data_IF_403098995311
#
_entry.id   IF_403098995311
#
_cell.length_a   1.000
_cell.length_b   1.000
_cell.length_c   1.000
_cell.angle_alpha   90.00
_cell.angle_beta   90.00
_cell.angle_gamma   90.00
#
_symmetry.space_group_name_H-M   'P 1'
#
loop_
_entity.id
_entity.type
_entity.pdbx_description
1 polymer ?
#
# COMPACT_ATOMS: atom_id res chain seq x y z
N UNK A 1 37.48 9.50 24.57
CA UNK A 1 36.25 8.62 24.12
C UNK A 1 35.07 9.43 24.09
N UNK A 2 34.57 9.98 22.77
CA UNK A 2 33.43 10.78 23.14
C UNK A 2 31.93 9.14 23.17
N UNK A 3 31.38 9.50 24.45
CA UNK A 3 30.49 8.76 24.56
C UNK A 3 29.74 8.47 23.21
N UNK A 4 29.13 7.37 22.48
CA UNK A 4 28.22 7.18 21.55
C UNK A 4 26.71 8.25 22.05
N UNK A 5 26.62 9.18 21.71
CA UNK A 5 25.39 9.62 21.49
C UNK A 5 24.21 8.60 21.61
N UNK A 6 23.22 8.22 22.30
CA UNK A 6 22.08 7.31 22.73
C UNK A 6 21.95 7.34 21.20
N UNK A 7 21.04 6.36 20.56
CA UNK A 7 20.28 6.73 19.22
C UNK A 7 19.17 7.39 20.17
N UNK A 8 18.40 8.17 18.77
CA UNK A 8 16.64 9.23 19.17
C UNK A 8 15.85 8.32 19.28
N UNK A 9 14.90 8.45 20.11
CA UNK A 9 13.96 6.86 19.85
C UNK A 9 12.88 7.41 19.71
N UNK A 10 12.35 8.70 19.37
CA UNK A 10 11.04 8.77 18.60
C UNK A 10 11.40 10.20 17.57
N UNK A 11 10.44 10.31 16.65
CA UNK A 11 10.08 11.35 15.42
C UNK A 11 10.78 13.04 16.03
N UNK A 12 10.06 12.70 17.33
CA UNK A 12 9.86 14.62 17.58
C UNK A 12 11.38 14.34 18.84
N UNK A 13 12.53 13.44 18.87
CA UNK A 13 13.40 13.51 19.77
C UNK A 13 14.49 13.45 18.39
N UNK A 14 14.17 13.39 17.48
CA UNK A 14 15.02 12.72 16.34
C UNK A 14 14.97 14.42 15.88
N UNK A 15 14.09 15.59 15.69
CA UNK A 15 13.56 16.51 14.98
C UNK A 15 14.69 17.38 16.35
N UNK A 16 14.42 17.46 17.53
CA UNK A 16 14.95 18.59 18.20
C UNK A 16 16.67 18.13 18.87
N UNK A 17 16.73 17.04 18.01
CA UNK A 17 18.68 16.88 18.19
C UNK A 17 19.31 17.20 16.96
N UNK A 18 18.53 17.32 15.66
CA UNK A 18 19.08 17.53 14.68
C UNK A 18 19.22 18.85 14.17
N UNK A 19 20.04 19.73 13.09
CA UNK A 19 20.30 21.25 13.35
C UNK A 19 19.31 21.80 12.20
N UNK A 20 18.24 20.75 11.30
CA UNK A 20 17.23 20.72 10.66
C UNK A 20 17.10 19.54 9.77
N UNK A 21 15.55 19.03 9.95
CA UNK A 21 15.14 17.98 9.53
C UNK A 21 15.51 17.92 7.86
N UNK A 22 14.79 19.08 7.25
CA UNK A 22 15.40 18.48 5.77
C UNK A 22 16.68 17.81 5.41
N UNK A 23 17.95 18.72 6.04
CA UNK A 23 19.00 18.20 6.00
C UNK A 23 19.33 17.19 6.35
N UNK A 24 18.87 16.80 7.27
CA UNK A 24 18.74 14.97 7.91
C UNK A 24 17.99 14.36 6.61
N UNK A 25 17.31 14.41 6.38
CA UNK A 25 16.18 13.55 5.15
C UNK A 25 17.06 13.42 3.88
N UNK A 26 17.69 14.94 3.16
CA UNK A 26 18.58 15.16 2.68
C UNK A 26 19.83 13.99 2.32
N UNK A 27 20.30 14.46 3.79
CA UNK A 27 21.80 13.12 3.92
C UNK A 27 21.36 11.69 3.83
N UNK A 28 19.78 10.98 4.15
CA UNK A 28 19.27 10.07 4.24
C UNK A 28 20.17 8.82 2.96
N UNK A 29 20.41 7.87 3.10
CA UNK A 29 20.99 7.16 1.96
C UNK A 29 20.02 7.01 0.72
N UNK A 30 20.42 7.84 -0.20
CA UNK A 30 19.38 7.45 -1.77
C UNK A 30 19.57 6.54 -2.75
N UNK A 31 19.55 5.17 -1.93
CA UNK A 31 19.68 4.09 -2.79
C UNK A 31 18.65 3.54 -3.68
N UNK A 32 18.59 4.02 -4.83
CA UNK A 32 17.36 3.34 -5.75
C UNK A 32 17.38 2.20 -5.64
N UNK A 33 18.06 1.30 -5.69
CA UNK A 33 18.31 -0.24 -5.85
C UNK A 33 17.87 -0.66 -4.36
N UNK A 34 18.29 -0.13 -2.87
CA UNK A 34 17.54 -0.64 -2.06
C UNK A 34 16.32 -0.22 -1.60
N UNK A 35 15.97 0.83 -1.66
CA UNK A 35 14.30 1.14 -2.09
C UNK A 35 13.53 0.25 -2.87
N UNK A 36 13.89 -0.35 -3.89
CA UNK A 36 13.47 -0.95 -5.42
C UNK A 36 13.68 -2.76 -4.32
N UNK A 37 14.70 -2.70 -3.83
CA UNK A 37 14.92 -4.02 -3.20
C UNK A 37 14.10 -4.66 -2.44
N UNK A 38 14.13 -3.43 -1.39
CA UNK A 38 13.48 -3.67 0.29
C UNK A 38 11.96 -3.84 -0.19
N UNK A 39 11.37 -3.00 -1.35
CA UNK A 39 9.79 -3.21 -1.41
C UNK A 39 9.34 -3.96 -2.16
N UNK A 40 10.29 -4.61 -2.87
CA UNK A 40 10.35 -5.97 -4.02
C UNK A 40 11.68 -7.34 -3.62
N UNK A 41 11.60 -8.21 -2.90
CA UNK A 41 12.60 -8.53 -3.05
C UNK A 41 12.97 -9.52 -4.05
N UNK A 42 14.22 -9.23 -4.70
CA UNK A 42 14.25 -10.06 -6.12
C UNK A 42 14.33 -11.43 -5.94
N UNK A 43 14.08 -12.19 -4.69
CA UNK A 43 14.46 -13.66 -4.38
C UNK A 43 12.97 -13.87 -4.83
N UNK A 44 11.94 -12.65 -4.50
CA UNK A 44 10.26 -13.42 -4.45
C UNK A 44 9.71 -12.30 -5.64
N UNK A 45 10.06 -11.07 -6.41
CA UNK A 45 9.51 -10.52 -7.46
C UNK A 45 10.78 -10.05 -7.92
N UNK A 46 11.16 -10.89 -8.86
CA UNK A 46 12.59 -10.24 -9.92
C UNK A 46 12.32 -8.91 -10.89
N UNK A 47 13.47 -8.15 -11.00
CA UNK A 47 13.44 -7.19 -11.75
C UNK A 47 12.21 -7.24 -13.12
N UNK A 48 12.33 -7.75 -13.75
CA UNK A 48 12.02 -8.63 -15.14
C UNK A 48 11.40 -9.66 -15.33
N UNK A 49 11.11 -10.20 -15.63
CA UNK A 49 10.56 -11.94 -16.10
C UNK A 49 11.06 -12.00 -17.56
N UNK A 50 10.72 -11.34 -18.34
CA UNK A 50 11.13 -10.95 -19.58
C UNK A 50 12.11 -9.76 -20.17
N UNK A 51 11.37 -8.74 -20.10
CA UNK A 51 11.75 -7.15 -20.23
C UNK A 51 10.25 -6.45 -19.69
N UNK A 52 11.10 -5.31 -19.12
CA UNK A 52 10.52 -4.11 -18.69
C UNK A 52 9.34 -3.43 -19.89
N UNK A 53 9.47 -3.23 -20.67
CA UNK A 53 8.91 -2.71 -21.94
C UNK A 53 7.80 -3.36 -22.63
N UNK A 54 8.38 -4.96 -22.41
CA UNK A 54 7.14 -6.11 -23.24
C UNK A 54 6.02 -5.92 -21.73
N UNK A 55 6.63 -6.19 -20.72
CA UNK A 55 5.43 -6.47 -19.54
C UNK A 55 4.75 -4.77 -19.17
N UNK A 56 5.48 -4.07 -19.61
CA UNK A 56 4.17 -2.81 -19.72
C UNK A 56 3.18 -2.91 -21.07
N UNK A 57 3.94 -3.36 -22.18
CA UNK A 57 3.39 -3.63 -23.41
C UNK A 57 1.77 -4.04 -22.98
N UNK A 58 2.30 -5.53 -21.98
CA UNK A 58 0.77 -6.65 -21.71
C UNK A 58 -0.12 -5.86 -21.31
N UNK A 59 -0.08 -4.58 -20.17
CA UNK A 59 -0.80 -4.04 -20.05
C UNK A 59 -2.30 -3.65 -21.12
N UNK A 60 -1.71 -3.32 -22.22
CA UNK A 60 -2.16 -2.35 -23.31
C UNK A 60 -2.86 -3.81 -24.28
N UNK A 61 -2.07 -4.71 -24.29
CA UNK A 61 -2.84 -5.83 -25.89
C UNK A 61 -2.23 -6.74 -25.32
N UNK A 62 -2.45 -7.07 -24.25
CA UNK A 62 -2.80 -8.58 -23.33
C UNK A 62 -3.08 -8.58 -22.04
N UNK A 63 -2.74 -9.56 -21.41
CA UNK A 63 -2.88 -9.66 -19.56
C UNK A 63 -1.55 -9.59 -19.34
N UNK A 64 -1.59 -8.50 -18.15
CA UNK A 64 -0.88 -8.14 -17.06
C UNK A 64 -1.06 -8.64 -15.80
N UNK A 65 -0.22 -9.48 -15.37
CA UNK A 65 0.03 -10.09 -13.95
C UNK A 65 0.92 -9.21 -12.90
N UNK A 66 0.63 -8.66 -11.68
CA UNK A 66 1.41 -8.19 -11.24
C UNK A 66 1.30 -8.96 -9.51
N UNK A 67 2.70 -9.18 -9.04
CA UNK A 67 2.40 -9.40 -7.43
C UNK A 67 2.32 -8.23 -6.68
N UNK A 68 1.78 -7.97 -5.78
CA UNK A 68 1.62 -7.34 -5.22
C UNK A 68 1.70 -7.13 -3.74
N UNK A 69 2.27 -8.78 -3.41
CA UNK A 69 2.38 -9.33 -2.13
C UNK A 69 2.79 -8.92 -1.10
N UNK A 70 4.39 -8.11 -2.07
CA UNK A 70 5.70 -7.87 -0.87
C UNK A 70 5.60 -6.63 -0.28
N UNK A 71 5.52 -5.36 -0.83
CA UNK A 71 5.60 -4.12 -1.10
C UNK A 71 4.56 -3.54 -0.06
N UNK A 72 3.69 -3.36 0.03
CA UNK A 72 2.41 -2.83 1.05
C UNK A 72 2.33 -3.58 2.13
N UNK A 73 2.33 -2.97 3.60
CA UNK A 73 1.64 -3.38 4.65
C UNK A 73 0.15 -3.45 4.65
N UNK A 74 -0.41 -4.29 5.00
CA UNK A 74 -2.02 -4.58 5.53
C UNK A 74 -2.00 -3.94 7.05
N UNK A 75 -2.77 -3.52 7.52
CA UNK A 75 -3.25 -3.19 8.96
C UNK A 75 -4.91 -3.58 8.76
N UNK A 76 -5.38 -4.83 9.88
CA UNK A 76 -6.68 -4.89 9.77
C UNK A 76 -6.89 -4.23 11.34
N UNK A 77 -7.79 -3.14 10.88
CA UNK A 77 -8.43 -2.41 12.25
C UNK A 77 -10.29 -3.32 12.50
N UNK A 78 -10.61 -3.08 13.29
CA UNK A 78 -11.47 -4.09 14.17
C UNK A 78 -12.36 -3.53 15.15
N UNK A 79 -13.55 -3.84 15.64
CA UNK A 79 -14.43 -3.31 16.67
C UNK A 79 -15.68 -2.10 16.40
N UNK A 80 -16.42 -2.58 17.87
CA UNK A 80 -17.76 -1.31 17.04
C UNK A 80 -17.34 0.09 16.65
N UNK A 81 -16.29 0.76 17.24
CA UNK A 81 -16.02 2.06 16.84
C UNK A 81 -15.18 2.25 15.93
N UNK A 82 -15.08 1.29 15.35
CA UNK A 82 -14.26 1.39 13.41
C UNK A 82 -14.50 2.41 12.92
N UNK A 83 -15.86 2.62 12.44
CA UNK A 83 -16.36 3.51 11.70
C UNK A 83 -15.98 5.16 12.05
N UNK A 84 -16.30 4.97 13.47
CA UNK A 84 -16.19 6.29 13.71
C UNK A 84 -14.59 6.79 13.72
N UNK A 85 -13.61 6.16 14.00
CA UNK A 85 -12.27 6.26 14.40
C UNK A 85 -12.27 6.79 12.64
N UNK A 86 -12.59 5.90 11.49
CA UNK A 86 -12.23 5.75 10.13
C UNK A 86 -13.00 7.55 9.61
N UNK A 87 -13.79 7.75 10.05
CA UNK A 87 -14.62 9.33 10.22
C UNK A 87 -14.40 10.33 10.53
N UNK A 88 -13.18 9.93 11.80
CA UNK A 88 -12.69 10.92 12.39
C UNK A 88 -11.27 11.43 11.54
N UNK A 89 -10.67 10.80 11.02
CA UNK A 89 -9.23 10.55 10.51
C UNK A 89 -9.34 10.43 8.93
N UNK A 90 -10.42 10.30 8.19
CA UNK A 90 -10.22 10.41 6.33
C UNK A 90 -11.09 11.60 5.93
N UNK A 91 -10.29 12.16 4.59
CA UNK A 91 -11.09 13.19 4.62
C UNK A 91 -12.48 12.95 3.65
N UNK A 92 -12.73 11.48 3.22
CA UNK A 92 -13.29 10.63 2.86
C UNK A 92 -15.28 10.87 3.17
N UNK A 93 -15.70 10.92 2.77
CA UNK A 93 -17.37 10.73 3.16
C UNK A 93 -17.45 8.90 3.38
N UNK A 94 -17.81 8.99 4.14
CA UNK A 94 -18.02 7.68 4.95
C UNK A 94 -19.37 6.92 4.70
N UNK A 95 -20.42 8.26 4.79
CA UNK A 95 -21.90 7.68 4.04
C UNK A 95 -22.02 6.27 3.30
N UNK A 96 -23.29 5.41 4.08
CA UNK A 96 -22.86 3.95 2.67
C UNK A 96 -21.81 3.41 2.51
N UNK A 97 -20.78 3.68 3.24
CA UNK A 97 -19.74 2.93 3.26
C UNK A 97 -20.09 1.09 3.99
N UNK A 98 -19.59 0.38 3.63
CA UNK A 98 -20.02 -0.63 4.15
C UNK A 98 -19.33 -1.87 3.44
N UNK A 99 -19.64 -3.64 3.98
CA UNK A 99 -19.60 -4.91 3.37
C UNK A 99 -19.06 -4.52 1.75
N UNK A 100 -18.31 -4.81 0.62
CA UNK A 100 -18.39 -5.08 -0.15
C UNK A 100 -17.77 -3.78 -0.85
N UNK A 101 -17.34 -3.19 -0.31
CA UNK A 101 -17.07 -1.60 -0.22
C UNK A 101 -15.85 -1.22 -0.02
N UNK A 102 -14.78 -0.72 -1.11
CA UNK A 102 -13.34 -0.04 -1.09
C UNK A 102 -13.15 1.29 -1.13
N UNK A 103 -12.67 2.18 -0.44
CA UNK A 103 -11.81 3.38 -1.23
C UNK A 103 -10.48 3.64 -0.83
N UNK A 104 -10.56 5.19 -1.46
CA UNK A 104 -8.93 5.38 -1.79
C UNK A 104 -8.65 6.40 -0.38
N UNK A 105 -8.72 6.07 1.10
CA UNK A 105 -8.52 6.62 2.04
C UNK A 105 -7.53 7.70 1.88
N UNK A 106 -7.79 8.80 2.64
CA UNK A 106 -6.56 9.61 2.65
C UNK A 106 -6.29 10.50 4.12
N UNK A 107 -5.63 10.34 4.55
CA UNK A 107 -5.35 11.51 5.83
C UNK A 107 -4.82 12.51 5.73
N UNK A 108 -5.54 13.51 6.52
CA UNK A 108 -4.62 14.86 6.45
C UNK A 108 -4.32 14.86 7.90
N UNK A 109 -3.23 16.13 8.08
CA UNK A 109 -3.08 16.74 9.26
C UNK A 109 -4.70 17.63 9.68
N UNK A 110 -4.58 18.22 11.48
CA UNK A 110 -5.53 19.42 11.75
C UNK A 110 -5.54 20.53 10.87
N UNK A 111 -4.25 20.72 9.96
CA UNK A 111 -4.51 21.84 9.43
C UNK A 111 -4.58 21.47 7.40
N UNK A 112 -4.73 20.43 7.74
CA UNK A 112 -4.99 20.38 6.13
C UNK A 112 -4.26 19.31 5.03
N UNK A 113 -3.32 19.49 5.43
CA UNK A 113 -2.06 19.08 4.87
C UNK A 113 -1.94 17.46 4.83
N UNK A 114 -1.67 16.90 3.41
CA UNK A 114 -1.62 14.87 3.52
C UNK A 114 -0.78 14.74 4.01
N UNK A 115 -1.10 13.71 4.73
CA UNK A 115 -0.48 12.18 5.45
C UNK A 115 0.12 11.31 4.42
N UNK A 116 -0.97 11.05 3.67
CA UNK A 116 -0.54 9.54 2.95
C UNK A 116 -1.95 9.21 2.56
N UNK A 117 -2.36 8.05 1.52
CA UNK A 117 -3.62 7.48 1.34
C UNK A 117 -3.16 6.11 1.09
N UNK A 118 -4.00 5.07 1.60
CA UNK A 118 -4.04 3.80 1.59
C UNK A 118 -5.52 3.49 0.54
N UNK A 119 -5.78 2.04 0.13
CA UNK A 119 -6.42 1.43 -0.28
C UNK A 119 -6.75 0.59 1.43
N UNK A 120 -8.78 1.10 1.46
CA UNK A 120 -9.52 0.87 2.59
C UNK A 120 -10.72 -0.15 2.02
N UNK A 121 -10.41 -1.51 2.65
CA UNK A 121 -11.71 -2.23 2.61
C UNK A 121 -12.29 -2.07 3.62
N UNK A 122 -13.97 -2.45 3.09
CA UNK A 122 -14.79 -3.01 4.47
C UNK A 122 -15.59 -4.03 3.94
N UNK A 123 -14.74 -5.01 5.00
CA UNK A 123 -14.76 -6.58 4.90
C UNK A 123 -16.09 -6.80 5.46
N UNK A 124 -16.65 -5.79 6.55
CA UNK A 124 -18.02 -5.88 7.34
C UNK A 124 -18.23 -4.66 7.77
N UNK A 125 -19.57 -4.75 8.76
CA UNK A 125 -19.16 -3.38 9.53
C UNK A 125 -18.63 -3.11 10.10
N UNK A 126 -17.99 -4.02 11.17
CA UNK A 126 -16.70 -3.67 12.18
C UNK A 126 -15.45 -4.05 12.07
N UNK A 127 -14.77 -4.23 10.77
CA UNK A 127 -13.79 -5.03 9.97
C UNK A 127 -13.46 -4.12 8.68
N UNK A 128 -12.06 -3.41 9.18
CA UNK A 128 -11.85 -3.07 7.99
C UNK A 128 -10.26 -3.32 7.32
N UNK A 129 -9.83 -3.17 5.87
CA UNK A 129 -8.39 -3.98 5.86
C UNK A 129 -7.51 -2.72 5.25
N UNK A 130 -6.71 -1.76 5.62
CA UNK A 130 -5.82 -0.82 5.18
C UNK A 130 -4.87 -1.78 3.94
N UNK A 131 -4.79 -1.22 2.87
CA UNK A 131 -3.43 -1.46 2.12
C UNK A 131 -2.95 -0.56 1.60
N UNK A 132 -1.17 -0.72 2.01
CA UNK A 132 -0.24 0.99 1.54
C UNK A 132 0.82 1.26 2.36
N UNK A 133 0.86 2.84 2.29
CA UNK A 133 2.26 3.02 2.99
C UNK A 133 2.09 3.46 4.43
N UNK A 134 2.86 3.01 5.03
CA UNK A 134 3.52 3.39 6.52
C UNK A 134 2.78 4.29 7.07
N UNK A 135 2.95 6.05 6.75
CA UNK A 135 2.36 6.93 7.71
C UNK A 135 0.42 6.95 7.77
N UNK A 136 0.17 6.59 6.81
CA UNK A 136 -1.42 6.30 6.94
C UNK A 136 -1.61 5.43 8.29
N UNK A 137 -1.02 4.49 8.04
CA UNK A 137 -1.21 3.25 8.80
C UNK A 137 -0.82 3.56 10.49
N UNK A 138 0.75 4.40 10.66
CA UNK A 138 0.95 4.56 11.84
C UNK A 138 0.27 5.65 12.26
N UNK A 139 -0.49 6.55 11.38
CA UNK A 139 -1.79 7.63 12.15
C UNK A 139 -3.10 7.12 12.84
N UNK A 140 -3.86 6.29 11.80
CA UNK A 140 -4.68 4.90 12.42
C UNK A 140 -4.34 4.42 13.32
N UNK A 141 -2.97 3.94 13.89
CA UNK A 141 -2.62 3.11 15.02
C UNK A 141 -2.63 4.02 15.86
N UNK A 142 -1.98 5.39 15.81
CA UNK A 142 -1.92 6.37 17.02
C UNK A 142 -3.51 6.65 17.61
N UNK A 143 -3.94 6.86 16.60
CA UNK A 143 -4.89 6.87 17.03
C UNK A 143 -6.05 6.20 17.70
N UNK A 144 -6.33 4.96 17.01
CA UNK A 144 -6.61 3.85 17.88
C UNK A 144 -5.99 3.46 19.02
N UNK A 145 -4.73 3.91 19.75
CA UNK A 145 -4.14 3.21 20.68
C UNK A 145 -4.08 4.85 21.89
N UNK A 146 -4.39 5.55 21.64
CA UNK A 146 -4.24 7.11 22.05
C UNK A 146 -5.89 7.40 22.02
N UNK A 147 -6.26 7.64 21.71
CA UNK A 147 -7.88 7.93 21.45
C UNK A 147 -8.75 7.13 22.44
N UNK A 148 -9.77 7.40 22.24
CA UNK A 148 -10.68 6.72 23.30
C UNK A 148 -11.89 5.82 22.41
N UNK A 149 -11.47 4.92 21.51
CA UNK A 149 -12.09 4.09 20.27
C UNK A 149 -12.20 2.43 21.35
N UNK A 150 -12.68 2.15 21.14
CA UNK A 150 -12.97 0.37 20.88
C UNK A 150 -12.48 -0.26 19.48
N UNK A 151 -11.47 -0.74 19.69
CA UNK A 151 -10.79 -1.11 18.04
C UNK A 151 -9.71 -1.79 18.42
N UNK A 152 -9.28 -2.60 17.95
CA UNK A 152 -7.84 -3.33 17.88
C UNK A 152 -7.31 -2.93 16.29
N UNK A 153 -5.87 -2.83 16.48
CA UNK A 153 -5.29 -3.24 14.93
C UNK A 153 -4.26 -3.95 15.26
N UNK A 154 -3.99 -4.41 13.65
CA UNK A 154 -3.22 -5.39 13.90
C UNK A 154 -2.57 -5.34 12.21
N UNK A 155 -1.33 -5.49 12.73
CA UNK A 155 0.00 -4.91 11.37
C UNK A 155 0.11 -6.66 10.65
N UNK A 156 0.15 -6.97 9.62
CA UNK A 156 1.35 -7.68 8.63
C UNK A 156 1.90 -6.95 7.47
N UNK A 157 3.07 -6.85 8.75
CA UNK A 157 4.32 -5.91 7.54
C UNK A 157 4.85 -6.07 6.25
N UNK A 158 5.24 -4.93 5.69
CA UNK A 158 5.44 -5.71 4.20
C UNK A 158 6.98 -6.49 4.07
N UNK A 159 7.03 -7.31 3.46
CA UNK A 159 8.09 -8.63 3.29
C UNK A 159 9.34 -7.93 4.28
N UNK A 160 9.87 -7.25 3.93
CA UNK A 160 11.27 -6.53 4.23
C UNK A 160 11.27 -6.30 5.76
N UNK A 161 10.31 -5.56 6.17
CA UNK A 161 9.86 -5.63 7.61
C UNK A 161 8.83 -6.38 8.22
N UNK A 162 9.14 -7.44 8.02
CA UNK A 162 8.11 -9.17 8.47
C UNK A 162 9.11 -10.05 8.75
N UNK A 163 9.15 -9.65 10.41
CA UNK A 163 9.97 -10.89 10.87
C UNK A 163 9.91 -12.57 11.03
N UNK A 164 8.34 -12.75 10.57
CA UNK A 164 7.97 -14.14 10.25
C UNK A 164 8.41 -15.12 8.98
N UNK A 165 8.80 -13.79 7.79
CA UNK A 165 8.82 -13.98 6.47
C UNK A 165 7.73 -14.83 5.78
N UNK A 166 6.99 -14.26 5.86
CA UNK A 166 4.58 -14.74 5.61
C UNK A 166 4.06 -14.00 5.38
N UNK A 167 3.21 -13.73 5.09
CA UNK A 167 2.36 -12.79 5.04
C UNK A 167 0.82 -13.07 5.28
N UNK A 168 -0.29 -12.62 5.63
CA UNK A 168 -1.82 -13.24 5.99
C UNK A 168 -2.01 -13.36 4.84
N UNK A 169 -1.99 -12.37 3.77
CA UNK A 169 -2.95 -12.05 2.40
C UNK A 169 -1.77 -12.29 1.19
N UNK A 170 -1.95 -12.65 0.18
CA UNK A 170 -1.26 -12.86 -0.61
C UNK A 170 -2.40 -11.95 -1.43
N UNK A 171 -1.43 -10.80 -3.09
CA UNK A 171 -2.27 -10.00 -3.62
C UNK A 171 -1.56 -9.78 -4.62
N UNK A 172 -2.40 -10.20 -5.69
CA UNK A 172 -2.25 -10.06 -6.86
C UNK A 172 -3.04 -8.81 -7.78
N UNK A 173 -2.88 -8.48 -8.91
CA UNK A 173 -3.50 -7.46 -10.07
C UNK A 173 -2.95 -8.21 -11.22
N UNK A 174 -4.76 -8.10 -11.67
CA UNK A 174 -4.78 -8.92 -13.38
C UNK A 174 -5.09 -7.23 -13.72
N UNK A 175 -4.80 -6.95 -14.85
CA UNK A 175 -4.70 -6.27 -15.68
C UNK A 175 -4.57 -6.08 -17.48
N UNK A 176 -5.71 -5.05 -18.35
CA UNK A 176 -5.31 -5.87 -19.65
C UNK A 176 -6.76 -5.61 -20.16
N UNK A 177 -7.26 -5.77 -21.73
CA UNK A 177 -8.15 -5.60 -22.38
C UNK A 177 -8.73 -6.81 -21.87
N UNK A 178 -8.13 -7.78 -21.61
CA UNK A 178 -8.66 -9.35 -21.32
C UNK A 178 -8.65 -9.81 -19.97
N UNK A 179 -8.28 -8.67 -19.26
CA UNK A 179 -8.89 -9.30 -17.98
C UNK A 179 -9.91 -9.65 -17.18
N UNK A 180 -11.06 -8.91 -17.58
CA UNK A 180 -12.29 -9.47 -17.33
C UNK A 180 -12.61 -11.06 -17.76
N UNK A 181 -11.94 -11.11 -19.07
CA UNK A 181 -12.13 -12.67 -20.02
C UNK A 181 -11.65 -13.37 -18.90
N UNK A 182 -10.22 -13.31 -19.00
CA UNK A 182 -9.69 -14.41 -17.95
C UNK A 182 -10.14 -14.74 -16.82
N UNK A 183 -10.57 -13.75 -15.83
CA UNK A 183 -11.16 -13.89 -14.52
C UNK A 183 -12.47 -14.36 -14.82
N UNK A 184 -13.74 -13.97 -15.85
CA UNK A 184 -14.67 -15.15 -16.14
C UNK A 184 -14.54 -16.63 -16.07
N UNK A 185 -13.03 -16.68 -17.56
CA UNK A 185 -12.94 -18.00 -17.16
C UNK A 185 -12.66 -19.16 -16.13
N UNK A 186 -11.78 -18.12 -15.19
CA UNK A 186 -11.27 -18.67 -14.17
C UNK A 186 -12.68 -19.11 -13.13
N UNK A 187 -13.45 -17.93 -13.25
CA UNK A 187 -14.74 -18.21 -12.31
C UNK A 187 -15.61 -19.56 -12.61
N UNK A 188 -15.49 -19.58 -13.78
CA UNK A 188 -16.32 -20.95 -14.82
C UNK A 188 -17.49 -19.92 -14.96
N UNK A 189 -17.49 -18.77 -15.44
CA UNK A 189 -19.08 -18.37 -16.18
C UNK A 189 -18.80 -16.75 -15.99
N UNK A 190 -20.29 -16.16 -16.33
CA UNK A 190 -20.33 -14.87 -16.22
C UNK A 190 -20.36 -14.18 -14.28
N UNK A 191 -19.13 -13.29 -14.77
CA UNK A 191 -18.89 -12.47 -13.51
C UNK A 191 -20.20 -11.72 -13.16
N UNK A 192 -20.81 -11.50 -11.86
CA UNK A 192 -21.85 -10.59 -11.13
C UNK A 192 -21.37 -9.17 -11.65
N UNK A 193 -22.03 -7.97 -11.50
CA UNK A 193 -21.26 -6.86 -11.78
C UNK A 193 -20.57 -6.87 -10.36
N UNK A 194 -19.32 -6.06 -10.64
CA UNK A 194 -18.48 -5.43 -9.82
C UNK A 194 -18.03 -3.65 -10.09
N UNK A 195 -18.65 -2.77 -9.41
CA UNK A 195 -19.11 -1.80 -9.41
C UNK A 195 -17.19 -1.01 -8.95
N UNK A 196 -16.85 -0.06 -9.81
CA UNK A 196 -15.43 0.26 -9.53
C UNK A 196 -14.99 0.52 -8.20
N UNK A 197 -14.20 0.28 -7.55
CA UNK A 197 -14.17 0.20 -5.69
C UNK A 197 -15.00 -0.79 -4.96
N UNK A 198 -15.49 -1.37 -5.76
CA UNK A 198 -16.74 -2.65 -5.11
C UNK A 198 -15.56 -3.83 -5.24
N UNK A 199 -15.87 -5.07 -3.97
CA UNK A 199 -15.16 -6.17 -4.08
C UNK A 199 -16.53 -7.10 -3.73
N UNK A 200 -16.18 -8.13 -4.11
CA UNK A 200 -16.84 -9.22 -3.79
C UNK A 200 -15.83 -11.01 -3.76
N UNK A 201 -16.23 -11.78 -3.33
CA UNK A 201 -15.70 -13.61 -3.71
C UNK A 201 -16.46 -13.72 -4.73
N UNK A 202 -15.05 -14.30 -5.76
CA UNK A 202 -15.55 -15.25 -6.96
C UNK A 202 -14.93 -16.75 -6.07
N UNK A 203 -15.43 -17.69 -6.64
CA UNK A 203 -14.78 -19.04 -6.62
C UNK A 203 -13.65 -18.90 -8.00
N UNK A 204 -12.32 -19.19 -7.95
CA UNK A 204 -11.45 -19.56 -8.72
C UNK A 204 -10.80 -20.88 -8.81
N UNK A 205 -11.96 -21.69 -9.38
CA UNK A 205 -11.54 -23.29 -9.42
C UNK A 205 -11.81 -23.55 -8.03
N UNK A 206 -11.10 -24.22 -7.25
CA UNK A 206 -11.07 -24.52 -5.59
C UNK A 206 -11.18 -23.60 -4.86
N UNK A 207 -10.73 -22.31 -4.81
CA UNK A 207 -10.25 -21.05 -4.59
C UNK A 207 -11.08 -20.10 -4.09
N UNK A 208 -11.46 -19.78 -3.11
CA UNK A 208 -12.34 -18.62 -2.71
C UNK A 208 -11.06 -17.36 -3.04
N UNK A 209 -11.56 -16.36 -3.80
CA UNK A 209 -10.82 -14.93 -3.92
C UNK A 209 -11.14 -13.51 -3.75
N UNK A 210 -11.05 -12.95 -2.74
CA UNK A 210 -11.71 -11.52 -2.60
C UNK A 210 -10.83 -10.73 -3.88
N UNK A 211 -11.63 -10.26 -4.80
CA UNK A 211 -11.87 -9.25 -5.99
C UNK A 211 -12.13 -8.14 -5.71
N UNK A 212 -11.11 -7.36 -6.05
CA UNK A 212 -11.95 -5.38 -5.86
C UNK A 212 -11.50 -5.25 -7.44
N UNK A 213 -12.40 -4.49 -8.04
CA UNK A 213 -12.13 -3.81 -9.50
C UNK A 213 -11.92 -2.57 -9.05
N UNK A 214 -10.37 -2.67 -9.73
CA UNK A 214 -9.35 -1.50 -9.09
C UNK A 214 -8.71 -1.84 -10.51
N UNK A 215 -8.21 -0.09 -11.08
CA UNK A 215 -7.02 0.06 -11.75
C UNK A 215 -6.39 1.10 -12.19
N UNK A 216 -5.06 0.52 -12.21
CA UNK A 216 -3.61 1.18 -11.61
C UNK A 216 -2.70 1.95 -12.92
N UNK A 217 -3.93 1.42 -14.67
CA UNK A 217 -3.09 2.41 -15.59
C UNK A 217 -4.32 2.68 -16.23
N UNK A 218 -5.07 2.74 -16.17
CA UNK A 218 -6.25 3.00 -16.86
C UNK A 218 -6.92 1.94 -18.15
N UNK A 219 -6.82 0.52 -17.23
CA UNK A 219 -7.28 -0.16 -18.31
C UNK A 219 -8.02 -1.52 -17.48
N UNK A 220 -8.96 -2.32 -17.78
CA UNK A 220 -10.07 -2.82 -17.12
C UNK A 220 -8.72 -3.69 -15.99
N UNK A 221 -8.92 -3.67 -15.20
CA UNK A 221 -8.01 -3.94 -14.14
C UNK A 221 -9.19 -4.86 -12.72
N UNK A 222 -8.38 -5.95 -12.15
CA UNK A 222 -8.72 -6.27 -10.52
C UNK A 222 -7.88 -7.05 -9.88
N UNK A 223 -7.65 -6.30 -8.61
CA UNK A 223 -7.15 -6.75 -7.52
C UNK A 223 -7.31 -8.07 -6.48
N UNK A 224 -6.83 -9.41 -6.53
CA UNK A 224 -7.35 -10.61 -6.32
C UNK A 224 -6.44 -10.86 -4.64
N UNK A 225 -7.36 -11.35 -3.74
CA UNK A 225 -6.60 -11.59 -2.40
C UNK A 225 -6.91 -12.93 -2.33
N UNK A 226 -6.31 -13.20 -1.12
CA UNK A 226 -6.65 -14.40 -0.34
C UNK A 226 -5.75 -14.76 0.64
N UNK A 227 -6.17 -16.29 1.20
CA UNK A 227 -5.22 -17.08 2.41
C UNK A 227 -3.31 -17.06 1.38
N UNK A 228 -2.34 -16.49 2.47
CA UNK A 228 -1.07 -16.60 2.06
C UNK A 228 -0.57 -17.77 1.74
N UNK A 229 -0.95 -18.96 1.99
CA UNK A 229 -0.77 -20.27 1.69
C UNK A 229 -1.50 -20.96 0.50
N UNK A 230 -2.07 -20.02 -0.45
CA UNK A 230 -2.98 -20.91 -1.64
C UNK A 230 -1.99 -19.69 -2.88
N UNK A 231 -1.03 -18.79 -2.56
CA UNK A 231 -0.72 -17.97 -3.04
C UNK A 231 -0.45 -18.22 -4.70
N UNK A 232 0.82 -19.39 -4.84
CA UNK A 232 1.30 -20.07 -5.85
C UNK A 232 0.06 -21.01 -6.40
N UNK A 233 -0.16 -21.44 -5.97
CA UNK A 233 -1.71 -22.61 -6.82
C UNK A 233 -2.58 -21.48 -7.63
N UNK A 234 -2.93 -20.23 -6.90
CA UNK A 234 -4.19 -19.27 -7.50
C UNK A 234 -2.87 -18.70 -8.56
N UNK A 235 -1.91 -18.66 -8.57
CA UNK A 235 -0.87 -17.73 -9.58
C UNK A 235 -0.49 -18.67 -10.79
N UNK A 236 -0.54 -20.01 -10.30
CA UNK A 236 0.01 -21.02 -11.57
C UNK A 236 -1.74 -21.29 -12.40
N UNK A 237 -3.06 -21.31 -11.44
CA UNK A 237 -3.79 -21.25 -11.94
C UNK A 237 -4.43 -20.02 -13.02
N UNK A 238 -4.13 -18.63 -12.39
CA UNK A 238 -3.94 -17.58 -13.49
C UNK A 238 -3.46 -17.35 -14.55
N UNK A 239 -1.83 -17.51 -14.62
CA UNK A 239 -1.13 -17.60 -15.51
C UNK A 239 -1.44 -19.04 -16.59
N UNK A 240 -1.46 -20.21 -16.51
CA UNK A 240 -2.65 -21.16 -17.20
C UNK A 240 -3.37 -20.98 -17.61
N UNK A 241 -4.41 -20.59 -17.21
CA UNK A 241 -5.48 -19.69 -18.37
C UNK A 241 -5.49 -18.40 -19.08
N UNK A 242 -4.47 -18.01 -18.15
CA UNK A 242 -4.24 -16.52 -19.50
C UNK A 242 -3.13 -16.28 -20.20
N UNK A 243 -2.59 -17.94 -20.31
CA UNK A 243 -1.71 -17.91 -22.05
C UNK A 243 -2.81 -17.67 -23.47
N UNK A 244 -3.75 -18.33 -23.06
CA UNK A 244 -4.43 -17.54 -24.13
C UNK A 244 -4.84 -16.27 -24.60
N UNK A 245 -4.75 -15.53 -23.51
CA UNK A 245 -4.78 -13.85 -23.98
C UNK A 245 -3.72 -13.65 -23.82
N UNK A 246 -2.58 -13.59 -24.08
CA UNK A 246 -1.20 -13.07 -23.90
C UNK A 246 -0.49 -12.88 -22.63
N UNK A 247 -0.53 -13.66 -21.58
CA UNK A 247 -0.63 -13.05 -20.21
C UNK A 247 1.06 -13.06 -20.02
N UNK A 248 1.46 -11.69 -19.58
CA UNK A 248 2.87 -11.98 -18.75
C UNK A 248 2.94 -11.45 -17.34
N UNK A 249 4.12 -12.13 -16.77
CA UNK A 249 4.16 -11.81 -15.47
C UNK A 249 4.85 -10.36 -15.53
N UNK A 250 4.31 -9.69 -14.77
CA UNK A 250 5.19 -8.15 -14.28
C UNK A 250 6.49 -8.08 -13.51
N UNK A 251 7.30 -7.82 -13.47
CA UNK A 251 8.25 -7.46 -12.62
C UNK A 251 8.49 -6.05 -11.94
N UNK A 252 9.58 -5.95 -10.89
CA UNK A 252 9.48 -4.55 -9.99
C UNK A 252 9.89 -3.87 -10.87
N UNK A 253 10.18 -3.03 -12.04
CA UNK A 253 10.74 -2.33 -13.07
C UNK A 253 9.19 -1.91 -13.46
N UNK A 254 8.88 -2.52 -14.26
CA UNK A 254 7.70 -2.74 -14.64
C UNK A 254 6.42 -2.24 -14.11
N UNK A 255 6.43 -2.80 -12.55
CA UNK A 255 5.16 -2.10 -11.69
C UNK A 255 5.27 -0.66 -11.57
N UNK A 256 6.85 -0.44 -10.96
CA UNK A 256 6.38 0.77 -10.61
C UNK A 256 6.93 2.31 -11.88
N UNK A 257 7.07 1.85 -13.03
CA UNK A 257 7.27 2.41 -14.23
C UNK A 257 6.23 3.01 -14.80
N UNK A 258 4.71 2.17 -14.60
CA UNK A 258 3.78 2.60 -15.38
C UNK A 258 2.52 2.55 -14.37
N UNK A 259 2.76 1.56 -12.86
CA UNK A 259 1.49 2.05 -11.93
C UNK A 259 1.58 3.60 -11.96
N UNK A 260 2.19 4.55 -11.23
CA UNK A 260 2.02 5.82 -10.94
C UNK A 260 2.16 7.03 -12.00
N UNK A 261 2.83 6.81 -13.07
CA UNK A 261 3.27 7.55 -14.31
C UNK A 261 1.68 7.72 -15.00
N UNK A 262 1.12 6.24 -15.64
CA UNK A 262 0.88 6.00 -16.35
C UNK A 262 -1.42 6.30 -15.56
N UNK A 263 -1.28 6.25 -14.48
CA UNK A 263 -2.62 6.34 -13.76
C UNK A 263 -2.34 7.68 -13.62
N UNK A 264 -1.49 8.59 -12.78
CA UNK A 264 -1.46 9.71 -12.52
C UNK A 264 -1.76 9.64 -10.58
N UNK A 265 -1.62 8.85 -10.27
CA UNK A 265 -1.57 8.36 -8.89
C UNK A 265 -0.22 9.06 -8.33
N UNK A 266 0.04 9.77 -7.27
CA UNK A 266 1.19 10.79 -6.54
C UNK A 266 1.32 9.43 -4.87
N UNK A 267 2.00 8.45 -5.39
CA UNK A 267 2.27 7.42 -4.48
C UNK A 267 3.42 7.56 -2.90
N UNK A 268 4.25 8.69 -2.85
CA UNK A 268 4.76 9.07 -2.00
C UNK A 268 4.54 10.66 -1.54
N UNK A 269 3.69 11.47 -1.33
CA UNK A 269 3.78 12.68 -0.58
C UNK A 269 4.63 12.47 0.64
N UNK A 270 5.27 13.67 1.12
CA UNK A 270 5.91 13.37 2.69
C UNK A 270 5.00 13.82 3.09
N UNK A 271 4.77 12.80 4.59
CA UNK A 271 3.91 12.79 5.25
C UNK A 271 3.93 14.52 6.05
N UNK A 272 3.16 15.63 6.51
CA UNK A 272 3.03 16.36 6.57
C UNK A 272 2.71 16.67 8.24
N UNK A 273 4.01 15.97 8.78
CA UNK A 273 3.56 15.88 10.45
C UNK A 273 4.41 16.42 11.29
N UNK A 274 5.95 16.91 10.90
CA UNK A 274 6.91 17.52 11.16
C UNK A 274 6.81 18.58 11.98
N UNK A 275 6.09 19.49 11.71
CA UNK A 275 5.99 21.40 12.56
C UNK A 275 4.59 21.30 13.33
N UNK A 276 3.76 20.90 13.94
CA UNK A 276 2.78 21.48 13.94
C UNK A 276 2.63 21.16 15.25
N UNK A 277 2.37 21.99 16.32
CA UNK A 277 2.55 21.94 17.76
C UNK A 277 1.42 20.77 18.33
N UNK A 278 0.42 20.54 17.72
CA UNK A 278 -0.83 19.67 17.94
C UNK A 278 -0.54 18.39 17.62
N UNK A 279 0.54 17.85 16.76
CA UNK A 279 1.34 16.48 15.97
C UNK A 279 2.50 16.31 16.90
N UNK A 280 3.13 17.05 17.72
CA UNK A 280 3.89 16.81 19.03
C UNK A 280 3.81 15.71 19.01
N UNK A 281 2.42 15.25 20.33
CA UNK A 281 2.17 13.62 20.78
C UNK A 281 2.48 12.42 19.68
N UNK A 282 2.17 12.84 18.94
CA UNK A 282 2.16 11.78 17.52
C UNK A 282 3.45 11.93 17.11
N UNK A 283 4.43 12.44 16.88
CA UNK A 283 5.96 12.47 16.40
C UNK A 283 6.41 11.88 17.79
N UNK A 284 6.20 12.06 19.24
CA UNK A 284 6.91 11.55 20.67
C UNK A 284 6.78 9.97 20.30
N UNK A 285 5.38 9.54 20.04
CA UNK A 285 4.70 8.05 19.82
C UNK A 285 5.62 7.58 18.84
N UNK A 286 6.10 8.42 17.68
CA UNK A 286 6.15 7.74 16.43
C UNK A 286 7.67 7.42 16.93
N UNK A 287 8.22 5.67 16.53
CA UNK A 287 9.57 5.24 17.21
C UNK A 287 10.60 6.24 15.45
N UNK A 288 11.63 6.71 16.27
CA UNK A 288 12.88 6.81 15.48
C UNK A 288 13.49 6.31 14.51
N UNK A 289 12.77 4.95 14.01
CA UNK A 289 12.97 4.05 13.14
C UNK A 289 11.81 4.01 12.24
N UNK A 290 10.56 4.49 12.33
CA UNK A 290 9.80 4.58 11.05
C UNK A 290 9.60 5.32 9.99
N UNK A 291 9.12 4.94 9.23
CA UNK A 291 9.87 5.46 7.52
C UNK A 291 10.05 6.68 7.68
N UNK A 292 8.85 7.53 8.02
CA UNK A 292 8.88 9.21 8.67
C UNK A 292 10.13 10.15 9.43
N UNK A 293 11.13 9.00 9.74
CA UNK A 293 12.77 9.23 10.33
C UNK A 293 13.67 8.90 9.48
N UNK A 294 13.38 7.25 8.93
CA UNK A 294 14.41 7.17 7.87
C UNK A 294 14.39 7.26 6.67
N UNK A 295 13.37 7.57 6.27
CA UNK A 295 13.08 8.16 4.68
C UNK A 295 13.91 9.03 4.14
N UNK A 296 13.71 9.30 3.01
CA UNK A 296 14.50 10.37 2.58
C UNK A 296 14.47 11.43 1.23
N UNK A 297 14.56 12.49 1.45
CA UNK A 297 14.16 13.73 -0.04
C UNK A 297 15.49 13.74 -1.07
N UNK A 298 14.78 13.81 -1.79
CA UNK A 298 15.47 13.57 -3.12
C UNK A 298 14.99 14.35 -4.30
N UNK A 299 15.66 15.01 -5.15
CA UNK A 299 15.19 16.19 -6.16
C UNK A 299 16.08 17.13 -6.01
N UNK A 300 15.99 17.70 -6.98
CA UNK A 300 15.98 19.23 -7.41
C UNK A 300 16.02 20.16 -6.42
N UNK A 301 15.00 19.85 -6.28
CA UNK A 301 13.87 21.03 -5.40
C UNK A 301 14.57 21.04 -3.60
N UNK A 302 15.20 22.23 -3.15
CA UNK A 302 15.89 21.98 -1.77
C UNK A 302 15.39 23.45 -0.91
N UNK A 303 14.61 23.17 -0.47
CA UNK A 303 14.49 24.26 1.25
C UNK A 303 14.70 23.93 2.44
N UNK A 304 15.59 24.83 3.10
CA UNK A 304 15.74 24.58 4.47
C UNK A 304 14.10 24.46 5.29
N UNK A 305 13.17 24.91 4.81
CA UNK A 305 11.87 24.76 5.27
C UNK A 305 10.62 23.68 4.79
N UNK A 306 10.80 22.46 6.22
CA UNK A 306 10.02 21.70 5.67
C UNK A 306 8.71 21.59 5.24
N UNK A 307 8.19 22.42 5.93
CA UNK A 307 6.82 23.09 5.15
C UNK A 307 6.46 23.77 3.30
N UNK A 308 7.56 23.67 2.80
CA UNK A 308 7.87 23.57 1.77
C UNK A 308 7.32 22.31 0.69
N UNK A 309 7.45 21.13 1.53
CA UNK A 309 7.54 19.98 0.77
C UNK A 309 6.07 19.53 0.96
#
# INVERSE_FOLDING_TARGET
MTASAEAPRSLQELIDRVPNIVDHLFQNPKGVWRAVFHSFPPSHLPPEFTNWRDEQRARREGVALLDQSFHMTNLFLRGPDAGKLLERLGVNSFRHFGSGRAKNFVACTPEGYVIGDNVLYALNDEEFLFVGGEPVLNWVSFHAQTGDFRVTVERDPLWSLNPQGRRRLYRFQVEGPHAPELLAKLHGGALPDIGFFRHTVLSLGSYQVRVLRHSMAGVPGYELSGPWEEREAVRTLIVEAGQEFGIRLVGSFAYLSSGGIESGWIPRPLPAIYTSPALRAYREWLPATTHEAVSSLGGSFYSPNIEDY
#
